data_IF_934102021018
#
_entry.id   IF_934102021018
#
_cell.length_a   1.000
_cell.length_b   1.000
_cell.length_c   1.000
_cell.angle_alpha   90.00
_cell.angle_beta   90.00
_cell.angle_gamma   90.00
#
_symmetry.space_group_name_H-M   'P 1'
#
loop_
_entity.id
_entity.type
_entity.pdbx_description
1 polymer ?
#
# COMPACT_ATOMS: atom_id res chain seq x y z
N UNK A 1 -15.24 16.68 -17.96
CA UNK A 1 -14.63 16.76 -17.16
C UNK A 1 -15.06 15.84 -15.92
N UNK A 2 -14.64 14.38 -16.27
CA UNK A 2 -15.22 13.20 -15.95
C UNK A 2 -14.05 11.72 -15.68
N UNK A 3 -13.23 12.54 -15.40
CA UNK A 3 -12.24 11.12 -15.11
C UNK A 3 -12.10 10.73 -13.99
N UNK A 4 -13.11 11.68 -12.80
CA UNK A 4 -12.83 11.35 -11.20
C UNK A 4 -13.64 10.32 -10.53
N UNK A 5 -14.18 9.51 -11.03
CA UNK A 5 -15.18 8.59 -10.53
C UNK A 5 -14.05 7.24 -10.95
N UNK A 6 -13.65 6.98 -11.66
CA UNK A 6 -13.18 5.25 -12.42
C UNK A 6 -11.63 5.84 -11.88
N UNK A 7 -11.06 6.72 -11.38
CA UNK A 7 -9.41 6.53 -10.44
C UNK A 7 -9.82 5.88 -8.94
N UNK A 8 -11.47 6.13 -8.40
CA UNK A 8 -11.20 5.97 -7.04
C UNK A 8 -11.20 4.43 -6.67
N UNK A 9 -12.37 3.84 -7.83
CA UNK A 9 -12.65 2.42 -7.38
C UNK A 9 -11.08 1.63 -7.45
N UNK A 10 -9.94 1.84 -8.51
CA UNK A 10 -8.71 1.37 -8.78
C UNK A 10 -7.77 1.61 -7.58
N UNK A 11 -7.63 2.72 -6.88
CA UNK A 11 -7.27 3.29 -5.79
C UNK A 11 -7.77 2.63 -4.67
N UNK A 12 -8.91 2.61 -4.07
CA UNK A 12 -9.84 1.89 -3.27
C UNK A 12 -9.45 0.40 -3.43
N UNK A 13 -9.33 -0.01 -4.33
CA UNK A 13 -8.67 -1.38 -4.72
C UNK A 13 -7.52 -1.81 -3.95
N UNK A 14 -6.42 -1.06 -4.57
CA UNK A 14 -4.92 -1.29 -4.55
C UNK A 14 -5.16 -0.79 -2.93
N UNK A 15 -5.18 0.47 -2.38
CA UNK A 15 -5.22 0.22 -0.92
C UNK A 15 -6.06 -0.64 0.21
N UNK A 16 -7.24 -1.32 -0.33
CA UNK A 16 -7.33 -2.46 0.17
C UNK A 16 -6.31 -3.82 1.02
N UNK A 17 -5.83 -4.10 0.02
CA UNK A 17 -4.78 -5.18 0.42
C UNK A 17 -3.42 -4.49 0.99
N UNK A 18 -2.52 -5.76 1.51
CA UNK A 18 -1.31 -5.27 2.51
C UNK A 18 -0.23 -5.25 0.60
N UNK A 19 0.57 -4.69 0.64
CA UNK A 19 1.53 -4.34 -0.04
C UNK A 19 3.07 -5.26 0.21
N UNK A 20 3.81 -5.30 -1.24
CA UNK A 20 5.44 -6.31 -1.17
C UNK A 20 5.84 -4.67 -1.34
N UNK A 21 7.28 -5.11 -1.60
CA UNK A 21 8.37 -4.36 -2.07
C UNK A 21 8.56 -4.84 -3.31
N UNK A 22 9.19 -4.38 -4.22
CA UNK A 22 9.12 -4.77 -5.65
C UNK A 22 10.66 -4.49 -5.77
N UNK A 23 11.51 -5.96 -5.91
CA UNK A 23 12.86 -5.63 -6.00
C UNK A 23 13.12 -6.66 -7.18
N UNK A 24 14.06 -6.43 -8.21
CA UNK A 24 14.26 -7.41 -9.14
C UNK A 24 12.99 -7.92 -9.97
N UNK A 25 12.13 -6.84 -10.33
CA UNK A 25 11.15 -7.67 -10.87
C UNK A 25 10.28 -8.03 -10.80
N UNK A 26 10.15 -8.71 -9.19
CA UNK A 26 9.48 -9.48 -8.37
C UNK A 26 8.17 -8.57 -6.96
N UNK A 27 7.33 -9.04 -7.09
CA UNK A 27 6.91 -8.74 -5.85
C UNK A 27 7.21 -9.65 -4.37
N UNK A 28 7.84 -9.20 -3.49
CA UNK A 28 8.55 -9.93 -2.43
C UNK A 28 7.96 -9.17 -1.02
N UNK A 29 8.01 -10.00 -0.14
CA UNK A 29 7.70 -9.81 1.25
C UNK A 29 8.95 -9.12 2.25
N UNK A 30 9.13 -8.40 2.95
CA UNK A 30 10.12 -8.10 3.87
C UNK A 30 10.83 -9.06 4.08
N UNK A 31 12.30 -9.27 4.08
CA UNK A 31 13.08 -10.34 4.66
C UNK A 31 12.62 -10.58 6.38
N UNK A 32 12.72 -9.34 6.85
CA UNK A 32 12.17 -10.03 8.19
C UNK A 32 10.75 -10.59 8.59
N UNK A 33 10.01 -10.39 7.44
CA UNK A 33 8.42 -10.77 7.44
C UNK A 33 7.58 -9.53 7.73
N UNK A 34 8.25 -8.35 8.43
CA UNK A 34 7.33 -7.75 9.02
C UNK A 34 6.68 -6.70 7.99
N UNK A 35 5.58 -6.22 8.15
CA UNK A 35 4.79 -4.59 8.03
C UNK A 35 5.27 -3.25 8.87
N UNK A 36 4.12 -2.46 8.17
CA UNK A 36 3.99 -1.32 9.08
C UNK A 36 2.80 -0.76 8.26
N UNK A 37 2.13 -0.38 9.28
CA UNK A 37 0.68 0.59 8.87
C UNK A 37 1.31 1.66 8.33
N UNK A 38 0.52 2.02 6.88
CA UNK A 38 0.75 2.98 6.04
C UNK A 38 -0.55 4.22 6.75
N UNK A 39 -0.75 5.51 7.84
CA UNK A 39 -1.55 6.13 8.19
C UNK A 39 -1.93 7.49 7.29
N UNK A 40 -3.44 7.50 6.85
CA UNK A 40 -3.77 9.12 6.70
C UNK A 40 -3.44 9.96 7.84
N UNK A 41 -2.37 10.98 7.22
CA UNK A 41 -2.45 12.34 7.72
C UNK A 41 -3.70 13.25 8.80
N UNK A 42 -4.92 12.94 7.35
CA UNK A 42 -5.70 14.05 8.00
C UNK A 42 -6.70 13.13 9.34
N UNK A 43 -6.70 11.69 8.96
CA UNK A 43 -7.75 10.99 9.95
C UNK A 43 -6.76 10.64 10.99
N UNK A 44 -6.09 10.25 10.93
CA UNK A 44 -4.85 9.08 11.23
C UNK A 44 -5.60 7.48 11.49
N UNK A 45 -6.20 7.65 10.47
CA UNK A 45 -6.52 5.88 10.60
C UNK A 45 -5.80 5.19 9.30
N UNK A 46 -5.64 3.73 9.60
CA UNK A 46 -4.77 2.79 8.98
C UNK A 46 -5.47 2.80 7.76
N UNK A 47 -4.36 2.95 6.63
CA UNK A 47 -5.28 3.19 5.11
C UNK A 47 -4.49 1.59 4.88
N UNK A 48 -3.73 1.34 4.74
CA UNK A 48 -2.78 -0.06 4.62
C UNK A 48 -1.89 -0.72 4.83
N UNK A 49 -0.96 -1.86 5.13
CA UNK A 49 -0.35 -2.45 5.15
C UNK A 49 0.87 -2.62 4.38
N UNK A 50 2.44 -1.70 4.44
CA UNK A 50 3.04 -1.81 3.41
C UNK A 50 4.90 -3.10 3.94
N UNK A 51 4.72 -3.88 3.35
CA UNK A 51 6.09 -4.45 3.96
C UNK A 51 7.22 -3.28 4.58
N UNK A 52 7.75 -3.81 5.50
CA UNK A 52 8.73 -3.33 5.92
C UNK A 52 10.60 -2.97 6.03
N UNK A 53 10.63 -2.54 4.93
CA UNK A 53 12.32 -2.33 4.39
C UNK A 53 13.26 -2.19 5.81
N UNK A 54 14.42 -3.26 6.31
CA UNK A 54 15.24 -3.11 7.24
C UNK A 54 16.22 -2.41 6.56
N UNK A 55 17.37 -1.70 6.84
CA UNK A 55 18.49 -0.63 6.57
C UNK A 55 19.80 -1.98 7.20
#
# INVERSE_FOLDING_TARGET
MTQQLQSETRVREFISRSHQHYIDGNWVSSVSGKSMDDMDPSTREVLTQVARGEA
#
